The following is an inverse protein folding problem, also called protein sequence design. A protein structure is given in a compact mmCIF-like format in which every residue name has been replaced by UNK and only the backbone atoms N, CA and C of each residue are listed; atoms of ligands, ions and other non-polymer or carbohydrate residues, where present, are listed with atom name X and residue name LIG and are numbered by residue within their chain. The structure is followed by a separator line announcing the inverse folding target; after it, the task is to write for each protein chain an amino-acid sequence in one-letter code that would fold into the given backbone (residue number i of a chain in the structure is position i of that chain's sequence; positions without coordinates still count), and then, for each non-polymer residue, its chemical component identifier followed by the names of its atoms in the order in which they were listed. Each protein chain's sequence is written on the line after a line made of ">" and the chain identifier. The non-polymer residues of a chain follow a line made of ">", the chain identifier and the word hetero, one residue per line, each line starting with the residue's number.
data_IF_334852078415
#
_entry.id   IF_334852078415
#
_cell.length_a   1.000
_cell.length_b   1.000
_cell.length_c   1.000
_cell.angle_alpha   90.00
_cell.angle_beta   90.00
_cell.angle_gamma   90.00
#
_symmetry.space_group_name_H-M   'P 1'
#
loop_
_entity.id
_entity.type
_entity.pdbx_description
1 polymer ?
#
# COMPACT_ATOMS: atom_id res chain seq x y z
N UNK A 1 -12.91 61.11 0.69
CA UNK A 1 -13.59 59.87 1.04
C UNK A 1 -14.24 58.95 -0.26
N UNK A 2 -13.94 57.59 -0.51
CA UNK A 2 -14.22 57.01 -1.69
C UNK A 2 -12.78 56.91 -2.12
N UNK A 3 -12.18 55.30 -2.28
CA UNK A 3 -11.31 54.80 -2.56
C UNK A 3 -11.90 54.65 -4.08
N UNK A 4 -11.02 55.22 -5.34
CA UNK A 4 -11.73 55.06 -6.61
C UNK A 4 -11.93 53.36 -7.00
N UNK A 5 -12.68 52.99 -8.26
CA UNK A 5 -13.29 51.42 -8.19
C UNK A 5 -11.94 51.30 -8.93
N UNK A 6 -10.94 52.02 -9.20
CA UNK A 6 -9.51 51.45 -10.01
C UNK A 6 -8.68 51.00 -9.23
N UNK A 7 -8.79 51.73 -7.84
CA UNK A 7 -7.49 51.31 -6.84
C UNK A 7 -8.14 50.18 -6.05
N UNK A 8 -9.26 49.56 -6.22
CA UNK A 8 -9.59 48.66 -5.77
C UNK A 8 -9.04 47.36 -6.36
N UNK A 9 -9.48 47.46 -7.85
CA UNK A 9 -9.38 46.67 -8.89
C UNK A 9 -7.62 46.48 -8.96
N UNK A 10 -6.48 47.30 -9.02
CA UNK A 10 -5.70 47.11 -8.63
C UNK A 10 -5.06 46.39 -7.97
N UNK A 11 -5.76 46.24 -6.35
CA UNK A 11 -5.91 45.46 -5.27
C UNK A 11 -6.32 44.33 -5.47
N UNK A 12 -7.45 43.93 -5.86
CA UNK A 12 -7.80 42.83 -6.40
C UNK A 12 -6.60 42.36 -7.35
N UNK A 13 -6.18 42.53 -8.24
CA UNK A 13 -5.19 42.32 -9.53
C UNK A 13 -3.76 41.50 -8.63
N UNK A 14 -3.73 42.92 -7.48
CA UNK A 14 -2.29 42.09 -6.78
C UNK A 14 -2.44 41.26 -5.86
N UNK A 15 -3.82 41.01 -5.09
CA UNK A 15 -3.77 39.47 -4.47
C UNK A 15 -4.51 38.77 -5.30
N UNK A 16 -4.65 38.79 -6.36
CA UNK A 16 -4.69 37.53 -7.01
C UNK A 16 -3.81 37.03 -7.63
N UNK A 17 -2.59 37.81 -8.03
CA UNK A 17 -1.27 37.44 -8.44
C UNK A 17 -0.98 36.73 -7.45
N UNK A 18 -0.66 37.46 -5.71
CA UNK A 18 -0.29 36.63 -4.85
C UNK A 18 -0.92 34.91 -4.90
N UNK A 19 -2.13 35.22 -4.81
CA UNK A 19 -2.98 34.02 -4.10
C UNK A 19 -2.49 32.50 -5.51
N UNK A 20 -2.09 33.45 -6.37
CA UNK A 20 -1.99 32.42 -7.44
C UNK A 20 -0.56 31.69 -6.93
N UNK A 21 0.19 32.78 -7.14
CA UNK A 21 1.63 32.09 -6.08
C UNK A 21 1.69 31.49 -5.22
N UNK A 22 1.00 31.87 -4.33
CA UNK A 22 0.77 30.74 -3.19
C UNK A 22 0.15 29.24 -3.03
N UNK A 23 -0.97 29.31 -4.29
CA UNK A 23 -1.59 27.92 -4.66
C UNK A 23 -0.77 27.39 -5.20
N UNK A 24 0.54 27.73 -5.91
CA UNK A 24 1.32 27.43 -7.12
C UNK A 24 2.46 26.74 -6.04
N UNK A 25 2.74 27.36 -5.06
CA UNK A 25 3.98 27.20 -4.06
C UNK A 25 3.57 26.08 -2.86
N UNK A 26 2.11 26.28 -2.65
CA UNK A 26 1.37 24.66 -1.79
C UNK A 26 1.10 23.34 -2.77
N UNK A 27 0.79 23.34 -3.96
CA UNK A 27 0.81 22.54 -4.86
C UNK A 27 2.56 21.87 -5.21
N UNK A 28 3.05 22.33 -5.33
CA UNK A 28 4.91 22.02 -5.43
C UNK A 28 5.43 21.62 -4.24
N UNK A 29 4.97 22.34 -2.62
CA UNK A 29 5.77 22.14 -1.90
C UNK A 29 4.98 20.75 -0.97
N UNK A 30 3.60 20.83 -0.92
CA UNK A 30 3.17 19.65 -0.04
C UNK A 30 2.21 18.88 -0.91
N UNK A 31 1.50 19.20 -2.33
CA UNK A 31 0.54 18.16 -3.00
C UNK A 31 1.50 17.09 -3.92
N UNK A 32 2.93 17.70 -4.36
CA UNK A 32 3.88 16.80 -5.12
C UNK A 32 4.53 15.99 -4.50
N UNK A 33 5.04 16.45 -3.24
CA UNK A 33 5.21 15.17 -2.17
C UNK A 33 4.42 13.78 -1.47
N UNK A 34 3.43 14.69 -1.38
CA UNK A 34 2.45 13.52 -0.76
C UNK A 34 1.89 12.51 -2.29
N UNK A 35 1.66 13.24 -3.32
CA UNK A 35 1.73 12.27 -4.70
C UNK A 35 2.50 10.95 -4.35
N UNK A 36 3.86 11.69 -3.94
CA UNK A 36 4.80 10.76 -4.64
C UNK A 36 4.81 9.55 -3.03
N UNK A 37 4.77 9.98 -1.96
CA UNK A 37 4.52 9.02 -0.83
C UNK A 37 2.98 8.19 -0.99
N UNK A 38 1.95 8.25 -1.19
CA UNK A 38 1.10 7.51 -1.48
C UNK A 38 0.96 6.81 -2.67
N UNK A 39 2.06 7.09 -4.02
CA UNK A 39 2.63 6.10 -4.71
C UNK A 39 3.25 5.34 -4.29
N UNK A 40 4.49 5.86 -3.43
CA UNK A 40 5.11 4.77 -3.28
C UNK A 40 4.51 3.82 -2.02
N UNK A 41 3.57 4.12 -1.25
CA UNK A 41 2.58 3.53 -0.43
C UNK A 41 1.70 2.07 -0.69
N UNK A 42 1.67 3.05 -2.09
CA UNK A 42 0.49 2.34 -3.12
C UNK A 42 1.82 0.97 -3.78
N UNK A 43 2.53 1.23 -4.03
CA UNK A 43 3.80 0.33 -4.63
C UNK A 43 4.45 -1.06 -3.67
N UNK A 44 4.51 -0.07 -2.08
CA UNK A 44 4.93 -1.60 -1.42
C UNK A 44 3.64 -1.90 -0.71
N UNK A 45 2.29 -1.74 -0.57
CA UNK A 45 1.15 -2.19 -0.62
C UNK A 45 1.09 -3.64 -1.31
N UNK A 46 1.08 -3.02 -2.92
CA UNK A 46 1.06 -3.78 -3.70
C UNK A 46 1.74 -5.09 -4.26
N UNK A 47 3.33 -4.90 -3.54
CA UNK A 47 4.44 -5.36 -3.19
C UNK A 47 4.13 -6.36 -2.27
N UNK A 48 3.85 -6.43 -0.96
CA UNK A 48 3.28 -7.01 0.22
C UNK A 48 2.01 -7.89 0.25
N UNK A 49 1.29 -7.51 -0.54
CA UNK A 49 -0.01 -7.96 -1.21
C UNK A 49 0.95 -9.28 -2.37
N UNK A 50 1.75 -9.62 -3.03
CA UNK A 50 2.17 -10.65 -3.52
C UNK A 50 3.25 -11.54 -3.33
N UNK A 51 3.88 -10.88 -2.00
CA UNK A 51 4.68 -11.53 -1.01
C UNK A 51 3.81 -12.24 -0.56
N UNK A 52 2.76 -11.80 0.69
CA UNK A 52 1.51 -12.64 0.89
C UNK A 52 1.17 -13.75 0.07
N UNK A 53 1.12 -13.32 -1.12
CA UNK A 53 0.13 -14.30 -2.08
C UNK A 53 0.98 -15.83 -2.18
N UNK A 54 2.76 -15.00 -2.33
CA UNK A 54 3.73 -16.71 -2.73
C UNK A 54 4.03 -17.24 -1.65
N UNK A 55 4.11 -16.31 -0.22
CA UNK A 55 4.14 -17.08 1.32
C UNK A 55 2.85 -17.80 1.88
N UNK A 56 1.82 -17.48 1.06
CA UNK A 56 0.32 -18.17 1.35
C UNK A 56 0.54 -19.94 0.77
N UNK A 57 0.98 -19.84 -0.52
CA UNK A 57 0.97 -20.76 -1.40
C UNK A 57 2.33 -21.29 -1.32
N UNK A 58 3.85 -21.15 -0.80
CA UNK A 58 4.28 -21.86 0.26
C UNK A 58 3.75 -22.55 1.18
N UNK A 59 2.77 -21.81 2.14
CA UNK A 59 2.53 -22.46 3.09
C UNK A 59 1.56 -23.79 3.20
N UNK A 60 0.41 -23.70 2.00
CA UNK A 60 -0.25 -24.71 1.62
C UNK A 60 0.70 -25.65 1.21
N UNK A 61 1.56 -25.59 0.25
CA UNK A 61 2.88 -26.82 0.01
C UNK A 61 2.78 -27.67 1.30
N UNK A 62 4.02 -26.79 2.14
CA UNK A 62 4.49 -27.06 3.15
C UNK A 62 3.19 -27.94 4.09
N UNK A 63 1.93 -27.45 4.45
CA UNK A 63 1.19 -28.38 4.67
C UNK A 63 1.12 -29.28 4.37
N UNK A 64 0.60 -29.12 2.88
CA UNK A 64 0.46 -30.96 2.10
C UNK A 64 1.45 -31.61 2.03
N UNK A 65 2.89 -31.03 2.36
CA UNK A 65 3.93 -31.98 2.08
C UNK A 65 4.00 -32.71 3.63
N UNK A 66 3.54 -32.09 4.88
CA UNK A 66 3.55 -32.77 6.48
C UNK A 66 2.45 -33.56 6.41
N UNK A 67 1.08 -33.34 5.87
CA UNK A 67 -0.11 -33.92 5.98
C UNK A 67 0.21 -35.44 5.13
N UNK A 68 1.33 -35.27 3.84
CA UNK A 68 1.61 -36.46 2.73
C UNK A 68 2.63 -37.30 4.00
N UNK A 69 3.37 -36.80 4.49
CA UNK A 69 4.22 -37.36 5.47
C UNK A 69 3.52 -38.08 6.95
N UNK A 70 2.40 -37.42 7.44
CA UNK A 70 1.32 -37.82 8.58
C UNK A 70 0.94 -39.57 8.01
N UNK A 71 0.21 -39.39 6.76
CA UNK A 71 -0.34 -40.24 6.75
C UNK A 71 0.72 -41.34 5.82
N UNK A 72 1.64 -41.28 5.74
CA UNK A 72 2.70 -42.15 5.56
C UNK A 72 3.26 -42.81 6.71
N UNK A 73 3.37 -41.80 7.84
CA UNK A 73 4.04 -42.50 9.30
C UNK A 73 2.78 -43.28 9.88
N UNK A 74 1.50 -43.07 9.86
CA UNK A 74 0.37 -43.66 10.04
C UNK A 74 0.14 -45.11 9.56
N UNK A 75 0.50 -44.88 8.06
CA UNK A 75 0.30 -46.26 7.98
C UNK A 75 1.31 -47.62 7.98
N UNK A 76 2.58 -47.06 8.23
CA UNK A 76 3.30 -47.57 8.77
C UNK A 76 3.49 -48.01 10.33
N UNK A 77 2.91 -47.26 11.08
CA UNK A 77 2.39 -47.20 12.35
C UNK A 77 0.96 -48.34 12.49
N UNK A 78 0.07 -48.51 11.67
CA UNK A 78 -1.37 -49.30 11.42
C UNK A 78 -0.51 -50.72 10.95
N UNK A 79 0.51 -50.49 10.20
CA UNK A 79 0.80 -52.06 9.37
C UNK A 79 1.76 -52.75 10.81
N UNK A 80 2.13 -52.15 11.57
CA UNK A 80 3.41 -52.85 12.68
C UNK A 80 2.23 -52.92 13.80
N UNK A 81 1.41 -52.25 14.01
CA UNK A 81 0.31 -52.90 15.05
C UNK A 81 -0.75 -54.31 14.65
N UNK A 82 -0.77 -54.35 13.49
CA UNK A 82 -1.32 -55.38 13.40
C UNK A 82 -0.77 -56.99 13.13
N UNK A 83 0.83 -56.44 12.86
CA UNK A 83 1.71 -58.24 13.01
C UNK A 83 2.22 -58.30 14.22
N UNK A 84 1.35 -58.09 15.58
CA UNK A 84 1.61 -58.35 16.70
C UNK A 84 0.53 -59.07 17.49
N UNK A 85 -0.25 -59.25 16.85
CA UNK A 85 -1.52 -60.20 17.35
C UNK A 85 -1.08 -61.97 16.43
#
# INVERSE_FOLDING_TARGET
>A
MGYSLTEWLALFSLFSIFIGALTWFFNVVIIKPLRHDIKDLSNQFKSFKNETKHDSHALTEIVEDQEKRLIRVEDRVGIGVNNEK
#
